data_IF_053486615747
#
_entry.id   IF_053486615747
#
_cell.length_a   1.000
_cell.length_b   1.000
_cell.length_c   1.000
_cell.angle_alpha   90.00
_cell.angle_beta   90.00
_cell.angle_gamma   90.00
#
_symmetry.space_group_name_H-M   'P 1'
#
loop_
_entity.id
_entity.type
_entity.pdbx_description
1 polymer ?
#
# COMPACT_ATOMS: atom_id res chain seq x y z
N UNK A 1 -16.52 21.80 -16.21
CA UNK A 1 -16.18 21.76 -15.08
C UNK A 1 -15.87 20.78 -14.24
N UNK A 2 -14.77 20.41 -14.10
CA UNK A 2 -14.06 19.20 -14.20
C UNK A 2 -12.79 19.34 -13.61
N UNK A 3 -12.20 19.38 -12.75
CA UNK A 3 -10.95 18.64 -12.22
C UNK A 3 -10.24 18.28 -10.85
N UNK A 4 -11.11 18.81 -9.90
CA UNK A 4 -10.59 18.51 -8.39
C UNK A 4 -10.29 16.89 -8.43
N UNK A 5 -10.69 16.02 -8.76
CA UNK A 5 -10.50 14.33 -8.51
C UNK A 5 -9.52 14.50 -9.57
N UNK A 6 -9.33 14.86 -11.14
CA UNK A 6 -8.45 14.28 -11.99
C UNK A 6 -7.11 14.67 -11.51
N UNK A 7 -6.93 16.09 -10.52
CA UNK A 7 -5.84 16.77 -10.39
C UNK A 7 -5.32 15.54 -9.16
N UNK A 8 -6.10 15.09 -8.26
CA UNK A 8 -5.41 14.47 -7.19
C UNK A 8 -5.40 12.90 -7.69
N UNK A 9 -6.23 12.65 -9.61
CA UNK A 9 -5.43 11.28 -9.83
C UNK A 9 -3.97 11.34 -10.43
N UNK A 10 -3.88 12.84 -11.06
CA UNK A 10 -2.74 12.95 -11.50
C UNK A 10 -1.33 13.16 -10.49
N UNK A 11 -1.91 13.65 -9.38
CA UNK A 11 -0.75 13.79 -8.37
C UNK A 11 -0.36 12.56 -7.61
N UNK A 12 -1.67 11.48 -7.35
CA UNK A 12 -1.30 9.78 -7.23
C UNK A 12 -0.09 9.57 -8.07
N UNK A 13 -0.58 9.73 -9.39
CA UNK A 13 0.44 9.46 -10.25
C UNK A 13 2.02 9.86 -9.91
N UNK A 14 1.82 11.06 -10.22
CA UNK A 14 3.50 11.70 -9.89
C UNK A 14 4.46 11.00 -8.80
N UNK A 15 3.35 10.89 -7.67
CA UNK A 15 3.93 9.75 -7.00
C UNK A 15 4.65 8.63 -6.73
N UNK A 16 3.59 7.50 -7.32
CA UNK A 16 4.21 6.36 -8.27
C UNK A 16 5.13 6.36 -9.10
N UNK A 17 5.59 7.49 -10.03
CA UNK A 17 6.77 7.64 -10.52
C UNK A 17 7.68 7.81 -9.73
N UNK A 18 7.18 9.06 -8.89
CA UNK A 18 8.81 8.97 -8.14
C UNK A 18 8.65 7.93 -6.94
N UNK A 19 8.01 7.42 -6.83
CA UNK A 19 8.28 5.51 -5.63
C UNK A 19 8.94 4.75 -6.81
N UNK A 20 8.65 4.73 -7.90
CA UNK A 20 9.50 3.86 -8.73
C UNK A 20 11.01 4.21 -8.77
N UNK A 21 11.23 5.61 -9.03
CA UNK A 21 12.49 5.80 -9.53
C UNK A 21 13.43 5.80 -8.66
N UNK A 22 12.93 6.02 -7.28
CA UNK A 22 13.45 5.96 -5.98
C UNK A 22 14.07 4.40 -5.65
N UNK A 23 13.01 3.27 -6.05
CA UNK A 23 13.78 2.15 -6.03
C UNK A 23 14.78 1.68 -7.43
N UNK A 24 14.50 2.24 -8.43
CA UNK A 24 15.40 2.13 -9.49
C UNK A 24 17.16 2.80 -9.19
N UNK A 25 16.83 4.08 -8.60
CA UNK A 25 18.42 4.35 -7.50
C UNK A 25 19.02 3.84 -6.59
N UNK A 26 17.87 3.54 -5.54
CA UNK A 26 18.36 3.01 -4.43
C UNK A 26 16.92 1.98 -3.91
N UNK A 27 17.92 0.78 -3.38
CA UNK A 27 17.26 -0.42 -3.63
C UNK A 27 17.01 -0.28 -1.78
N UNK A 28 15.68 -0.47 -1.04
CA UNK A 28 15.29 -0.67 -0.20
C UNK A 28 15.46 -1.84 0.84
N UNK A 29 16.40 -2.85 -0.03
CA UNK A 29 16.86 -4.03 1.11
C UNK A 29 17.80 -4.68 -0.18
N UNK A 30 19.06 -4.90 0.81
CA UNK A 30 20.41 -5.33 -0.02
C UNK A 30 20.29 -6.65 0.86
N UNK A 31 21.50 -7.57 -0.19
CA UNK A 31 21.47 -8.42 0.49
C UNK A 31 23.77 -8.20 0.81
N UNK A 32 23.96 -8.54 2.23
CA UNK A 32 25.10 -8.55 2.77
C UNK A 32 25.86 -9.80 2.68
N UNK A 33 26.90 -10.20 2.41
CA UNK A 33 27.95 -11.37 2.57
C UNK A 33 29.00 -10.49 3.65
N UNK A 34 28.95 -11.57 4.83
CA UNK A 34 29.84 -11.56 6.44
C UNK A 34 30.47 -12.74 5.74
N UNK A 35 32.20 -12.16 6.23
CA UNK A 35 32.96 -13.15 6.40
C UNK A 35 33.87 -12.95 7.32
N UNK A 36 33.65 -14.43 8.45
CA UNK A 36 34.90 -13.63 9.67
C UNK A 36 36.19 -14.53 9.19
N UNK A 37 37.13 -13.21 9.06
CA UNK A 37 38.22 -14.11 8.67
C UNK A 37 39.15 -14.83 9.68
N UNK A 38 38.86 -15.15 10.81
CA UNK A 38 39.54 -15.84 11.82
C UNK A 38 39.14 -17.42 12.13
N UNK A 39 37.98 -17.41 11.98
CA UNK A 39 36.84 -19.12 11.88
C UNK A 39 36.68 -19.68 10.32
N UNK A 40 37.24 -18.63 9.32
CA UNK A 40 35.95 -19.18 7.82
C UNK A 40 34.86 -19.18 7.79
N UNK A 41 33.71 -18.89 8.70
CA UNK A 41 32.68 -18.77 8.90
C UNK A 41 32.39 -17.20 7.48
N UNK A 42 31.16 -17.64 6.89
CA UNK A 42 30.69 -16.94 6.19
C UNK A 42 29.35 -16.41 6.88
N UNK A 43 28.27 -15.19 6.60
CA UNK A 43 26.81 -15.10 6.75
C UNK A 43 26.31 -14.35 5.87
N UNK A 44 25.21 -14.32 5.24
CA UNK A 44 24.16 -13.52 4.46
C UNK A 44 23.27 -13.38 5.49
N UNK A 45 23.00 -12.07 5.16
CA UNK A 45 21.58 -11.37 5.80
C UNK A 45 21.07 -10.02 4.85
N UNK A 46 19.76 -9.93 4.78
CA UNK A 46 19.09 -9.08 4.10
C UNK A 46 19.48 -7.20 5.27
N UNK A 47 19.88 -6.44 4.66
CA UNK A 47 20.48 -5.40 5.06
C UNK A 47 18.77 -4.29 4.65
N UNK A 48 18.54 -3.67 5.38
CA UNK A 48 17.57 -2.79 5.10
C UNK A 48 18.19 -1.21 5.06
N UNK A 49 17.58 -1.05 4.19
CA UNK A 49 18.18 0.94 3.71
C UNK A 49 16.72 1.58 4.62
N UNK A 50 16.81 1.88 5.54
CA UNK A 50 15.92 2.39 6.27
C UNK A 50 15.69 3.55 6.28
N UNK A 51 16.45 4.77 5.64
CA UNK A 51 16.19 6.20 4.56
C UNK A 51 15.22 6.12 3.52
N UNK A 52 15.63 4.77 2.64
CA UNK A 52 14.65 4.44 1.27
C UNK A 52 13.30 3.91 1.99
N UNK A 53 13.35 3.55 2.77
CA UNK A 53 12.08 2.33 3.32
C UNK A 53 11.19 3.67 3.87
N UNK A 54 11.83 4.39 4.75
CA UNK A 54 10.64 5.44 5.13
C UNK A 54 10.61 6.47 4.50
N UNK A 55 10.93 6.90 3.16
CA UNK A 55 11.13 7.76 2.14
C UNK A 55 9.83 7.02 1.73
N UNK A 56 10.15 5.55 0.98
CA UNK A 56 9.04 4.67 0.32
C UNK A 56 7.07 4.64 0.73
N UNK A 57 7.58 5.00 2.09
CA UNK A 57 6.58 4.76 3.07
C UNK A 57 5.66 6.01 2.79
N UNK A 58 5.99 7.18 2.74
CA UNK A 58 5.52 8.58 2.98
C UNK A 58 4.95 8.65 1.53
N UNK A 59 6.07 8.60 0.59
CA UNK A 59 5.43 8.88 -0.47
C UNK A 59 3.99 7.33 -0.75
N UNK A 60 4.16 6.55 -0.58
CA UNK A 60 2.75 5.38 -0.45
C UNK A 60 1.41 5.56 -0.25
N UNK A 61 1.85 6.98 1.16
CA UNK A 61 0.93 7.46 1.82
C UNK A 61 0.31 8.40 1.05
N UNK A 62 1.46 9.45 0.39
CA UNK A 62 0.58 10.37 -0.37
C UNK A 62 0.05 9.95 -1.55
N UNK A 63 0.16 9.02 -2.70
CA UNK A 63 -0.39 8.20 -3.32
C UNK A 63 -2.30 7.75 -2.83
N UNK A 64 -1.89 7.08 -1.53
CA UNK A 64 -3.56 6.25 -1.14
C UNK A 64 -4.28 7.71 -1.04
N UNK A 65 -3.47 8.67 0.30
CA UNK A 65 -4.26 9.65 0.11
C UNK A 65 -4.74 10.85 -0.95
N UNK A 66 -4.11 10.79 -1.66
CA UNK A 66 -4.48 11.75 -3.05
C UNK A 66 -5.70 10.50 -3.65
N UNK A 67 -5.31 9.65 -3.95
CA UNK A 67 -6.45 8.68 -4.41
C UNK A 67 -7.69 8.50 -3.79
N UNK A 68 -7.70 8.26 -2.24
CA UNK A 68 -9.00 8.34 -1.55
C UNK A 68 -9.41 10.04 -1.55
N UNK A 69 -8.58 10.92 -1.62
CA UNK A 69 -9.43 12.64 -1.89
C UNK A 69 -10.14 12.67 -2.96
N UNK A 70 -9.66 12.01 -4.54
CA UNK A 70 -10.03 11.95 -5.48
C UNK A 70 -11.67 11.36 -5.56
N UNK A 71 -11.50 10.42 -4.74
CA UNK A 71 -13.20 9.77 -4.77
C UNK A 71 -14.11 10.69 -3.91
N UNK A 72 -13.38 11.59 -2.61
CA UNK A 72 -14.24 12.26 -1.87
C UNK A 72 -14.81 14.09 -3.16
N UNK A 73 -13.41 14.17 -3.73
CA UNK A 73 -13.89 15.17 -4.43
C UNK A 73 -15.02 14.49 -5.58
N UNK A 74 -15.01 13.90 -6.20
CA UNK A 74 -15.98 13.51 -7.36
C UNK A 74 -17.25 13.16 -6.82
N UNK A 75 -17.38 12.64 -5.90
CA UNK A 75 -18.18 12.86 -4.99
C UNK A 75 -19.12 14.12 -4.63
N UNK A 76 -18.41 14.57 -4.09
CA UNK A 76 -18.68 16.24 -3.76
C UNK A 76 -19.09 17.13 -5.03
N UNK A 77 -18.41 17.00 -5.99
CA UNK A 77 -19.20 17.31 -6.97
C UNK A 77 -20.19 16.94 -7.81
N UNK A 78 -20.78 16.01 -7.23
CA UNK A 78 -22.07 15.58 -7.84
C UNK A 78 -23.06 15.88 -6.80
N UNK A 79 -22.76 15.30 -5.51
CA UNK A 79 -23.98 15.67 -4.82
C UNK A 79 -24.04 17.01 -3.83
N UNK A 80 -22.63 17.92 -3.94
CA UNK A 80 -23.44 19.30 -3.02
C UNK A 80 -24.39 20.29 -4.05
N UNK A 81 -24.58 20.14 -4.73
CA UNK A 81 -25.94 20.60 -5.43
C UNK A 81 -27.39 20.24 -4.95
N UNK A 82 -27.00 19.50 -4.16
CA UNK A 82 -28.45 18.74 -3.80
C UNK A 82 -28.90 18.67 -2.27
N UNK A 83 -27.27 18.79 -1.51
CA UNK A 83 -27.51 19.93 -0.30
C UNK A 83 -27.73 21.02 0.10
N UNK A 84 -28.55 20.87 1.22
CA UNK A 84 -29.61 22.12 1.26
C UNK A 84 -28.78 23.05 2.73
N UNK A 85 -28.15 22.51 3.10
CA UNK A 85 -27.39 22.73 4.59
C UNK A 85 -26.22 22.64 4.64
N UNK A 86 -25.97 23.31 5.71
CA UNK A 86 -23.95 23.20 5.98
C UNK A 86 -23.98 21.90 6.83
N UNK A 87 -24.44 21.80 7.31
CA UNK A 87 -24.72 20.28 7.79
C UNK A 87 -24.59 19.08 7.07
N UNK A 88 -25.70 19.33 6.17
CA UNK A 88 -25.34 17.88 5.04
C UNK A 88 -24.07 18.14 4.23
N UNK A 89 -23.70 19.47 3.82
CA UNK A 89 -22.71 19.74 3.29
C UNK A 89 -21.19 19.19 3.69
N UNK A 90 -21.06 19.31 5.37
CA UNK A 90 -20.11 17.85 6.09
C UNK A 90 -20.34 16.95 6.13
N UNK A 91 -21.37 16.24 5.41
CA UNK A 91 -21.89 14.97 5.59
C UNK A 91 -21.55 14.25 3.87
N UNK A 92 -20.57 15.15 3.35
CA UNK A 92 -20.60 14.35 1.99
C UNK A 92 -18.89 14.22 2.00
N UNK A 93 -19.14 12.91 1.90
CA UNK A 93 -17.58 12.29 1.39
C UNK A 93 -18.12 11.13 0.86
N UNK A 94 -17.51 10.41 -0.51
CA UNK A 94 -17.56 8.84 -0.47
C UNK A 94 -18.06 7.79 0.79
N UNK A 95 -18.75 7.07 0.03
CA UNK A 95 -19.59 6.00 1.25
C UNK A 95 -18.51 4.65 1.05
N UNK A 96 -17.87 4.48 1.92
CA UNK A 96 -17.47 3.80 2.73
C UNK A 96 -18.02 2.93 3.90
N UNK A 97 -18.72 1.69 3.74
CA UNK A 97 -19.22 0.76 5.15
C UNK A 97 -17.68 0.02 5.29
N UNK A 98 -18.05 -0.48 6.67
CA UNK A 98 -17.40 -1.48 6.73
C UNK A 98 -17.98 -2.95 6.73
N UNK A 99 -19.04 -3.11 6.52
CA UNK A 99 -20.13 -4.12 6.11
C UNK A 99 -20.73 -3.73 5.37
N UNK A 100 -20.89 -5.32 4.06
CA UNK A 100 -22.67 -4.95 3.51
C UNK A 100 -23.76 -3.99 3.75
N UNK A 101 -24.21 -5.13 5.13
CA UNK A 101 -25.63 -4.65 6.15
C UNK A 101 -25.74 -3.13 6.13
N UNK A 102 -24.22 -1.79 6.21
CA UNK A 102 -24.24 -0.80 6.78
C UNK A 102 -24.44 0.26 5.27
N UNK A 103 -24.21 -0.73 3.97
CA UNK A 103 -23.56 -0.06 2.92
C UNK A 103 -25.14 0.97 2.69
N UNK A 104 -26.41 0.31 2.55
CA UNK A 104 -27.24 1.22 2.47
C UNK A 104 -27.35 2.65 3.07
N UNK A 105 -27.56 2.21 4.67
CA UNK A 105 -27.56 3.52 5.13
C UNK A 105 -26.49 4.22 5.43
N UNK A 106 -25.46 4.21 4.72
CA UNK A 106 -23.90 5.06 4.66
C UNK A 106 -24.26 5.77 3.10
N UNK A 107 -24.66 5.29 2.18
CA UNK A 107 -25.21 5.99 0.77
C UNK A 107 -26.35 6.05 1.42
N UNK A 108 -27.27 6.53 1.73
CA UNK A 108 -28.46 7.19 2.01
C UNK A 108 -28.29 8.53 2.98
N UNK A 109 -27.21 8.38 4.08
CA UNK A 109 -26.66 9.29 4.92
C UNK A 109 -25.52 10.41 4.08
N UNK A 110 -24.92 9.77 3.42
CA UNK A 110 -23.95 10.80 2.21
C UNK A 110 -25.40 11.01 1.47
N UNK A 111 -26.28 11.43 1.20
CA UNK A 111 -27.78 11.90 0.34
C UNK A 111 -27.20 11.19 -1.25
N UNK A 112 -26.53 10.49 -1.32
CA UNK A 112 -26.70 9.67 -2.85
C UNK A 112 -28.10 9.36 -3.50
N UNK A 113 -29.08 8.89 -2.35
CA UNK A 113 -30.70 9.44 -2.79
C UNK A 113 -31.32 10.13 -3.44
N UNK A 114 -30.98 11.79 -3.15
CA UNK A 114 -31.10 12.42 -3.28
C UNK A 114 -30.91 12.77 -5.12
N UNK A 115 -30.03 12.45 -5.13
CA UNK A 115 -29.15 12.99 -6.64
C UNK A 115 -30.22 12.42 -7.64
N UNK A 116 -30.15 10.79 -7.65
CA UNK A 116 -31.13 10.12 -8.29
C UNK A 116 -30.72 8.35 -8.12
N UNK A 117 -31.83 7.81 -8.33
CA UNK A 117 -31.98 6.37 -8.25
C UNK A 117 -30.91 5.73 -8.84
N UNK A 118 -30.46 6.11 -10.09
CA UNK A 118 -29.18 5.52 -11.30
C UNK A 118 -27.77 5.75 -10.35
N UNK A 119 -27.44 6.68 -9.66
CA UNK A 119 -26.74 7.07 -9.06
C UNK A 119 -27.02 6.63 -8.03
N UNK A 120 -27.96 6.05 -6.67
CA UNK A 120 -27.98 5.56 -5.86
C UNK A 120 -27.28 3.88 -5.73
N UNK A 121 -28.29 2.87 -7.13
CA UNK A 121 -28.07 1.86 -7.39
C UNK A 121 -26.23 1.88 -7.68
N UNK A 122 -25.44 2.81 -8.72
CA UNK A 122 -24.10 2.84 -9.10
C UNK A 122 -23.69 2.55 -7.92
N UNK A 123 -23.52 3.28 -6.96
CA UNK A 123 -22.69 3.12 -5.46
C UNK A 123 -23.00 1.92 -4.98
N UNK A 124 -24.44 1.32 -4.62
CA UNK A 124 -24.48 -0.01 -4.04
C UNK A 124 -23.68 -0.59 -4.78
N UNK A 125 -23.92 -1.18 -6.31
CA UNK A 125 -23.31 -1.84 -7.13
C UNK A 125 -21.36 -2.04 -7.26
N UNK A 126 -20.82 -0.83 -6.90
CA UNK A 126 -19.73 -0.62 -6.55
C UNK A 126 -19.44 -1.21 -5.46
N UNK A 127 -19.89 -1.56 -4.18
CA UNK A 127 -19.85 -2.07 -3.22
C UNK A 127 -18.44 -1.92 -2.26
N UNK A 128 -18.60 -0.19 -1.58
CA UNK A 128 -17.63 0.13 -0.99
C UNK A 128 -17.15 -0.49 0.21
N UNK A 129 -17.32 -1.88 0.20
CA UNK A 129 -16.97 -2.30 1.70
C UNK A 129 -15.96 -4.03 1.68
N UNK A 130 -15.34 -4.03 2.91
CA UNK A 130 -14.26 -5.03 3.00
C UNK A 130 -14.51 -6.41 3.32
N UNK A 131 -15.83 -6.61 3.10
CA UNK A 131 -16.38 -7.61 3.22
C UNK A 131 -15.94 -8.99 1.50
N UNK A 132 -16.18 -10.25 2.43
CA UNK A 132 -16.22 -11.26 1.19
C UNK A 132 -17.19 -10.35 -0.15
N UNK A 133 -17.05 -10.26 -1.49
CA UNK A 133 -18.00 -9.98 -2.20
C UNK A 133 -18.11 -8.49 -2.43
N UNK A 134 -17.29 -7.43 -1.34
CA UNK A 134 -16.94 -6.30 -2.04
C UNK A 134 -15.95 -5.56 -2.68
N UNK A 135 -15.89 -4.51 -2.92
CA UNK A 135 -14.74 -3.96 -3.78
C UNK A 135 -13.54 -4.47 -2.74
N UNK A 136 -12.30 -4.68 -2.77
CA UNK A 136 -11.67 -4.87 -1.95
C UNK A 136 -10.30 -3.38 -2.28
N UNK A 137 -10.49 -3.16 -3.71
CA UNK A 137 -9.47 -2.21 -4.11
C UNK A 137 -9.61 -1.06 -3.36
N UNK A 138 -11.27 -0.67 -3.51
CA UNK A 138 -11.81 0.40 -2.65
C UNK A 138 -11.54 0.72 -1.14
N UNK A 139 -12.32 -0.31 -0.57
CA UNK A 139 -11.43 -0.71 0.66
C UNK A 139 -10.47 -0.97 1.36
N UNK A 140 -9.41 -1.48 0.50
CA UNK A 140 -7.80 -1.05 0.80
C UNK A 140 -7.64 0.40 0.64
N UNK A 141 -7.74 1.28 -0.10
CA UNK A 141 -7.57 2.47 0.26
C UNK A 141 -8.02 3.32 0.80
N UNK A 142 -9.24 2.86 1.68
CA UNK A 142 -9.89 3.70 2.34
C UNK A 142 -9.14 3.38 3.79
N UNK A 143 -9.11 1.71 3.91
CA UNK A 143 -8.06 1.17 5.16
C UNK A 143 -6.89 1.77 5.60
N UNK A 144 -6.26 1.66 4.10
CA UNK A 144 -4.75 2.43 3.93
C UNK A 144 -4.48 3.77 4.48
N UNK A 145 -5.47 4.68 3.76
CA UNK A 145 -5.59 6.05 4.61
C UNK A 145 -6.32 6.40 5.73
N UNK A 146 -6.55 5.20 6.59
CA UNK A 146 -7.31 5.28 7.94
C UNK A 146 -5.55 4.86 8.70
N UNK A 147 -4.65 3.70 8.30
CA UNK A 147 -3.90 3.28 8.82
C UNK A 147 -2.48 4.36 8.63
N UNK A 148 -2.56 5.25 7.68
CA UNK A 148 -1.50 6.25 7.45
C UNK A 148 -1.57 7.79 8.30
N UNK A 149 -2.82 7.73 8.79
CA UNK A 149 -2.75 8.88 9.61
C UNK A 149 -2.37 8.48 10.89
N UNK A 150 -2.22 7.23 11.27
CA UNK A 150 -1.66 6.99 12.47
C UNK A 150 -0.30 6.42 12.55
N UNK A 151 0.01 5.86 11.37
CA UNK A 151 0.74 4.95 11.26
C UNK A 151 1.44 4.72 10.14
N UNK A 152 2.84 5.03 9.67
CA UNK A 152 3.66 4.68 8.23
C UNK A 152 3.34 3.58 7.75
N UNK A 153 2.93 3.73 6.66
CA UNK A 153 2.82 2.58 5.73
C UNK A 153 4.08 2.34 5.36
N UNK A 154 4.67 1.37 6.28
CA UNK A 154 6.25 1.04 5.61
C UNK A 154 6.38 -0.58 4.76
N UNK A 155 6.85 -0.62 3.48
CA UNK A 155 6.68 -1.91 2.53
C UNK A 155 7.61 -2.58 3.01
N UNK A 156 6.83 -3.59 3.24
CA UNK A 156 7.12 -4.92 3.69
C UNK A 156 7.80 -5.55 2.22
N UNK A 157 9.25 -6.33 1.87
CA UNK A 157 9.20 -7.41 0.96
C UNK A 157 8.84 -8.23 1.45
N UNK A 158 8.38 -9.16 0.90
CA UNK A 158 8.28 -10.91 1.16
C UNK A 158 9.20 -11.22 -0.55
N UNK A 159 10.09 -11.69 0.14
CA UNK A 159 10.95 -12.75 -1.20
C UNK A 159 10.53 -14.37 -1.03
N UNK A 160 9.53 -14.28 -1.81
CA UNK A 160 8.93 -15.64 -1.58
C UNK A 160 9.43 -17.10 -2.17
N UNK A 161 11.10 -16.78 -2.41
CA UNK A 161 11.65 -17.63 -2.48
C UNK A 161 13.16 -17.27 -3.32
N UNK A 162 13.97 -17.82 -2.49
CA UNK A 162 15.56 -17.42 -2.31
C UNK A 162 15.82 -18.34 -2.61
N UNK A 163 16.63 -19.34 -3.76
CA UNK A 163 17.19 -20.24 -4.39
C UNK A 163 18.94 -20.54 -4.29
N UNK A 164 19.64 -21.48 -3.33
CA UNK A 164 20.49 -21.70 -3.89
C UNK A 164 21.51 -21.29 -4.72
N UNK A 165 20.84 -21.97 -6.10
CA UNK A 165 21.35 -21.38 -6.94
C UNK A 165 21.20 -19.61 -7.64
N UNK A 166 20.19 -19.04 -7.19
CA UNK A 166 20.14 -17.73 -6.95
C UNK A 166 21.12 -16.95 -6.40
N UNK A 167 21.68 -17.69 -5.45
CA UNK A 167 22.48 -16.94 -4.53
C UNK A 167 23.86 -17.30 -5.28
N UNK A 168 24.43 -18.53 -5.73
CA UNK A 168 25.72 -19.12 -6.42
C UNK A 168 25.68 -17.79 -7.43
N UNK A 169 25.06 -17.49 -7.95
CA UNK A 169 25.60 -16.59 -9.58
C UNK A 169 25.94 -15.57 -8.70
N UNK A 170 25.66 -15.26 -7.40
CA UNK A 170 26.58 -13.88 -6.91
C UNK A 170 27.55 -14.12 -5.44
N UNK A 171 27.47 -15.35 -5.29
CA UNK A 171 28.48 -15.72 -4.32
C UNK A 171 28.48 -17.21 -4.34
N UNK A 172 29.65 -17.62 -5.61
CA UNK A 172 30.02 -18.92 -5.55
C UNK A 172 30.11 -20.02 -4.70
N UNK A 173 30.21 -19.32 -3.71
CA UNK A 173 30.79 -20.53 -2.17
C UNK A 173 29.78 -20.66 -2.08
N UNK A 174 28.56 -20.14 -1.94
CA UNK A 174 26.72 -20.64 -1.35
C UNK A 174 27.00 -22.07 -1.33
N UNK A 175 26.66 -22.47 -0.18
CA UNK A 175 26.22 -24.22 -0.48
C UNK A 175 25.49 -24.47 -1.33
N UNK A 176 25.22 -25.59 -1.99
CA UNK A 176 24.62 -26.14 -3.03
C UNK A 176 23.81 -27.61 -2.21
N UNK A 177 22.22 -26.16 -1.58
CA UNK A 177 21.78 -27.41 -0.62
C UNK A 177 22.15 -27.17 0.90
N UNK A 178 21.35 -27.58 1.68
CA UNK A 178 21.22 -27.12 3.52
C UNK A 178 22.05 -27.39 4.13
N UNK A 179 23.29 -28.09 3.52
CA UNK A 179 24.42 -29.01 4.09
C UNK A 179 25.43 -28.18 4.73
N UNK A 180 25.85 -28.42 6.18
CA UNK A 180 26.99 -27.25 6.95
C UNK A 180 25.92 -25.86 7.19
N UNK A 181 25.26 -25.69 6.93
CA UNK A 181 24.23 -24.57 7.14
C UNK A 181 22.95 -24.14 8.56
N UNK A 182 23.83 -22.69 9.08
CA UNK A 182 22.70 -22.55 10.10
C UNK A 182 21.93 -21.22 9.64
N UNK A 183 20.66 -21.71 10.09
CA UNK A 183 19.88 -20.79 9.99
C UNK A 183 19.39 -19.56 11.14
N UNK A 184 18.77 -18.35 10.97
CA UNK A 184 18.65 -17.59 12.27
C UNK A 184 19.76 -17.06 13.40
N UNK A 185 20.98 -17.47 13.13
CA UNK A 185 21.91 -16.97 14.35
C UNK A 185 22.26 -15.43 14.64
N UNK A 186 21.67 -14.61 15.37
CA UNK A 186 21.83 -13.39 15.37
C UNK A 186 21.69 -12.44 13.90
N UNK A 187 20.28 -12.23 13.58
CA UNK A 187 19.99 -11.53 12.30
C UNK A 187 20.98 -12.24 11.26
N UNK A 188 21.30 -13.16 11.26
CA UNK A 188 21.95 -14.17 9.88
C UNK A 188 20.94 -15.23 9.29
N UNK A 189 20.96 -14.94 8.13
CA UNK A 189 19.87 -15.58 7.49
C UNK A 189 19.84 -16.61 7.08
N UNK A 190 21.63 -17.08 6.45
CA UNK A 190 21.97 -18.18 6.38
C UNK A 190 23.75 -17.95 6.88
N UNK A 191 24.43 -19.01 7.33
CA UNK A 191 25.54 -18.80 7.46
C UNK A 191 26.18 -20.37 7.41
N UNK A 192 27.22 -20.26 6.44
CA UNK A 192 28.19 -21.26 6.67
C UNK A 192 29.54 -21.33 6.42
N UNK A 193 29.81 -22.75 6.71
CA UNK A 193 31.86 -22.52 6.72
C UNK A 193 32.60 -22.49 5.57
N UNK A 194 33.58 -21.98 5.05
CA UNK A 194 34.33 -22.49 4.08
C UNK A 194 35.77 -23.35 4.12
#
# INVERSE_FOLDING_TARGET
>A
MTDSAALKIDRATEHVNELNELFQKQRPFSYILETNTKTGQRATFAKKNEAVIHRAALICGDVIHNLRSALDHAYWEVVSPVATTEKERRLLQFPFSETEARLDETVKTRLADRVSPSFYQTLIDLKPHGEPGGNELLSLIHKLDIIDKHKLLIPTGDYTRLSSEMLIKQVPDFPRGLINCGFGQNNRDVVWNI
#
